data_IF_119172241057
#
_entry.id   IF_119172241057
#
_cell.length_a   1.000
_cell.length_b   1.000
_cell.length_c   1.000
_cell.angle_alpha   90.00
_cell.angle_beta   90.00
_cell.angle_gamma   90.00
#
_symmetry.space_group_name_H-M   'P 1'
#
loop_
_entity.id
_entity.type
_entity.pdbx_description
1 polymer ?
#
# COMPACT_ATOMS: atom_id res chain seq x y z
N UNK A 1 -10.73 -2.07 -7.95
CA UNK A 1 -10.23 -3.36 -8.01
C UNK A 1 -10.58 -4.50 -7.20
N UNK A 2 -10.86 -5.85 -7.83
CA UNK A 2 -10.91 -7.24 -7.43
C UNK A 2 -9.94 -8.09 -7.61
N UNK A 3 -10.17 -9.01 -6.91
CA UNK A 3 -9.13 -10.41 -6.94
C UNK A 3 -9.61 -11.12 -8.12
N UNK A 4 -10.93 -11.00 -8.58
CA UNK A 4 -11.60 -11.30 -10.27
C UNK A 4 -11.01 -10.69 -11.51
N UNK A 5 -10.21 -9.02 -11.00
CA UNK A 5 -9.47 -8.55 -12.30
C UNK A 5 -8.49 -8.89 -12.41
N UNK A 6 -7.60 -10.23 -11.99
CA UNK A 6 -6.55 -10.66 -11.43
C UNK A 6 -6.34 -11.84 -12.10
N UNK A 7 -5.51 -11.90 -13.36
CA UNK A 7 -5.01 -13.42 -13.70
C UNK A 7 -4.09 -14.03 -13.57
N UNK A 8 -4.09 -14.87 -13.00
CA UNK A 8 -3.31 -16.01 -12.39
C UNK A 8 -3.64 -15.84 -10.88
N UNK A 9 -2.30 -16.31 -10.35
CA UNK A 9 -1.69 -15.79 -8.71
C UNK A 9 -2.77 -16.53 -7.57
N UNK A 10 -3.60 -17.80 -8.42
CA UNK A 10 -4.86 -18.37 -7.53
C UNK A 10 -4.47 -18.36 -5.84
N UNK A 11 -2.91 -19.52 -6.21
CA UNK A 11 -2.82 -19.38 -4.47
C UNK A 11 -2.30 -18.17 -3.97
N UNK A 12 -1.94 -17.19 -4.63
CA UNK A 12 -1.56 -15.72 -3.09
C UNK A 12 -2.98 -15.74 -3.28
N UNK A 13 -3.72 -15.35 -4.31
CA UNK A 13 -5.05 -15.00 -3.64
C UNK A 13 -6.33 -15.88 -2.62
N UNK A 14 -5.70 -17.38 -2.96
CA UNK A 14 -6.72 -17.85 -1.99
C UNK A 14 -5.88 -17.97 -0.50
N UNK A 15 -4.29 -17.89 -0.15
CA UNK A 15 -3.94 -17.29 0.65
C UNK A 15 -4.40 -16.21 2.03
N UNK A 16 -4.41 -14.61 0.74
CA UNK A 16 -4.95 -13.94 1.24
C UNK A 16 -6.30 -13.58 1.79
N UNK A 17 -7.65 -14.01 0.87
CA UNK A 17 -8.61 -14.17 1.49
C UNK A 17 -8.56 -14.98 2.68
N UNK A 18 -8.09 -16.54 3.42
CA UNK A 18 -8.25 -17.10 4.09
C UNK A 18 -7.55 -16.26 5.06
N UNK A 19 -6.68 -15.16 5.13
CA UNK A 19 -6.24 -14.43 5.80
C UNK A 19 -7.22 -13.53 6.28
N UNK A 20 -8.28 -12.94 5.54
CA UNK A 20 -9.33 -12.27 5.66
C UNK A 20 -10.53 -13.11 6.44
N UNK A 21 -10.92 -13.95 5.90
CA UNK A 21 -12.10 -14.59 6.39
C UNK A 21 -11.96 -15.13 7.85
N UNK A 22 -11.01 -16.08 8.26
CA UNK A 22 -10.23 -16.46 9.55
C UNK A 22 -9.99 -15.48 10.35
N UNK A 23 -10.09 -14.01 9.82
CA UNK A 23 -9.65 -12.86 11.00
C UNK A 23 -8.73 -13.04 11.21
N UNK A 24 -7.85 -13.41 10.95
CA UNK A 24 -5.66 -13.97 11.03
C UNK A 24 -5.08 -13.37 10.47
N UNK A 25 -5.47 -11.38 10.04
CA UNK A 25 -4.09 -10.96 9.24
C UNK A 25 -3.39 -10.47 10.23
N UNK A 26 -2.09 -10.99 9.70
CA UNK A 26 -1.08 -10.33 9.99
C UNK A 26 -1.03 -8.78 9.90
N UNK A 27 0.35 -8.76 10.87
CA UNK A 27 0.52 -7.45 10.67
C UNK A 27 1.17 -6.45 9.77
N UNK A 28 2.49 -7.93 9.49
CA UNK A 28 3.15 -7.43 8.15
C UNK A 28 2.34 -8.34 7.39
N UNK A 29 2.73 -8.01 6.03
CA UNK A 29 2.98 -8.90 4.69
C UNK A 29 3.99 -8.35 3.75
N UNK A 30 4.73 -9.62 3.44
CA UNK A 30 5.90 -9.17 2.55
C UNK A 30 5.02 -9.48 1.20
N UNK A 31 5.08 -9.25 -0.02
CA UNK A 31 4.55 -9.23 -1.23
C UNK A 31 5.73 -9.32 -2.38
N UNK A 32 6.87 -10.57 -2.56
CA UNK A 32 7.73 -10.78 -3.14
C UNK A 32 7.26 -11.26 -4.71
N UNK A 33 8.50 -10.70 -5.03
CA UNK A 33 7.85 -11.69 -6.55
C UNK A 33 8.71 -11.07 -8.13
N UNK A 34 9.00 -10.77 -9.44
CA UNK A 34 9.76 -10.44 -9.64
C UNK A 34 9.40 -8.91 -10.54
N UNK A 35 9.65 -7.88 -11.02
CA UNK A 35 9.16 -7.00 -11.70
C UNK A 35 7.72 -6.99 -12.57
N UNK A 36 7.11 -6.43 -12.52
CA UNK A 36 5.99 -7.13 -13.96
C UNK A 36 4.89 -7.97 -13.69
N UNK A 37 5.28 -8.36 -12.48
CA UNK A 37 4.38 -9.81 -12.27
C UNK A 37 2.65 -9.30 -11.97
N UNK A 38 2.93 -8.12 -11.31
CA UNK A 38 1.25 -7.63 -10.87
C UNK A 38 1.08 -7.69 -9.26
N UNK A 39 2.29 -7.51 -8.31
CA UNK A 39 2.45 -7.05 -6.96
C UNK A 39 1.05 -6.43 -6.61
N UNK A 40 1.33 -5.02 -6.68
CA UNK A 40 0.72 -3.80 -6.80
C UNK A 40 -0.81 -4.04 -7.27
N UNK A 41 -1.35 -4.63 -8.05
CA UNK A 41 -2.85 -5.16 -7.98
C UNK A 41 -3.08 -6.40 -6.81
N UNK A 42 -2.52 -7.00 -6.96
CA UNK A 42 -2.69 -8.16 -6.25
C UNK A 42 -3.24 -7.26 -4.97
N UNK A 43 -1.92 -6.49 -4.27
CA UNK A 43 -2.47 -5.80 -3.03
C UNK A 43 -3.63 -4.68 -2.91
N UNK A 44 -3.41 -4.21 -4.05
CA UNK A 44 -4.78 -3.13 -4.38
C UNK A 44 -6.31 -4.34 -3.87
N UNK A 45 -6.30 -5.30 -4.82
CA UNK A 45 -7.35 -6.34 -4.57
C UNK A 45 -7.38 -6.76 -3.27
N UNK A 46 -6.64 -7.12 -2.12
CA UNK A 46 -6.10 -7.17 -1.35
C UNK A 46 -6.85 -6.65 -0.32
N UNK A 47 -6.38 -5.35 -0.24
CA UNK A 47 -6.97 -3.93 0.73
C UNK A 47 -8.53 -3.65 0.23
N UNK A 48 -8.78 -3.52 -0.93
CA UNK A 48 -10.36 -3.81 -1.12
C UNK A 48 -11.28 -4.87 -0.35
N UNK A 49 -10.84 -6.14 -0.39
CA UNK A 49 -11.09 -7.49 0.32
C UNK A 49 -10.88 -6.89 1.74
N UNK A 50 -10.15 -6.55 2.48
CA UNK A 50 -9.84 -6.06 3.97
C UNK A 50 -10.90 -5.27 4.21
N UNK A 51 -11.11 -4.42 3.51
CA UNK A 51 -12.04 -3.04 4.08
C UNK A 51 -13.44 -3.35 3.40
N UNK A 52 -14.04 -4.28 2.48
CA UNK A 52 -15.18 -4.33 1.77
C UNK A 52 -16.34 -4.93 2.87
N UNK A 53 -16.85 -4.21 2.83
CA UNK A 53 -18.17 -4.24 4.11
C UNK A 53 -19.10 -5.58 3.60
N UNK A 54 -19.29 -5.82 2.33
CA UNK A 54 -20.38 -6.92 1.62
C UNK A 54 -19.76 -7.28 1.39
N UNK A 55 -18.48 -8.53 1.09
CA UNK A 55 -18.16 -9.51 0.59
C UNK A 55 -18.64 -10.42 -0.05
N UNK A 56 -18.71 -10.90 -1.09
CA UNK A 56 -19.52 -11.91 -1.60
C UNK A 56 -18.98 -12.82 -2.76
N UNK A 57 -18.55 -14.42 -2.48
CA UNK A 57 -18.27 -15.28 -3.41
C UNK A 57 -16.72 -15.37 -3.56
N UNK A 58 -16.38 -14.83 -2.56
CA UNK A 58 -15.06 -14.62 -2.22
C UNK A 58 -14.28 -13.50 -2.90
N UNK A 59 -14.93 -12.28 -3.02
CA UNK A 59 -14.25 -11.24 -3.13
C UNK A 59 -14.84 -9.89 -2.71
N UNK A 60 -14.05 -9.01 -3.11
CA UNK A 60 -14.74 -7.65 -2.85
C UNK A 60 -16.53 -7.15 -3.71
N UNK A 61 -17.29 -6.59 -2.94
CA UNK A 61 -18.18 -6.18 -3.88
C UNK A 61 -18.04 -4.87 -5.05
N UNK A 62 -17.25 -4.74 -4.59
CA UNK A 62 -17.07 -3.06 -5.77
C UNK A 62 -17.74 -2.23 -5.68
N UNK A 63 -18.47 -1.71 -4.64
CA UNK A 63 -20.02 -0.82 -4.56
C UNK A 63 -20.44 -0.57 -3.20
N UNK A 64 -19.69 -0.79 -2.34
CA UNK A 64 -19.88 -0.18 -0.66
C UNK A 64 -19.01 1.00 -0.94
N UNK A 65 -19.42 1.70 0.47
CA UNK A 65 -18.34 3.07 0.38
C UNK A 65 -17.11 2.60 0.51
N UNK A 66 -16.49 2.00 1.81
CA UNK A 66 -14.99 1.33 1.03
C UNK A 66 -14.51 1.36 0.02
N UNK A 67 -14.90 -0.11 -0.61
CA UNK A 67 -14.35 -0.26 -2.39
C UNK A 67 -14.76 1.14 -2.91
N UNK A 68 -15.29 1.98 -3.01
CA UNK A 68 -15.52 3.19 -3.73
C UNK A 68 -14.34 4.08 -2.77
N UNK A 69 -14.25 4.01 -1.66
CA UNK A 69 -13.00 5.14 -1.73
C UNK A 69 -11.64 4.68 -1.82
N UNK A 70 -11.72 3.20 -1.43
CA UNK A 70 -10.22 2.36 -1.99
C UNK A 70 -10.01 2.61 -4.01
N UNK A 71 -11.25 3.03 -4.69
CA UNK A 71 -10.65 3.14 -5.76
C UNK A 71 -10.76 4.53 -6.10
N UNK A 72 -11.31 5.49 -5.60
CA UNK A 72 -11.20 6.86 -5.61
C UNK A 72 -9.69 7.38 -4.76
N UNK A 73 -9.04 6.40 -4.24
CA UNK A 73 -8.11 6.97 -3.46
C UNK A 73 -7.98 7.53 -2.26
N UNK A 74 -9.35 7.44 -1.70
CA UNK A 74 -9.89 8.12 -0.51
C UNK A 74 -9.79 7.84 0.83
N UNK A 75 -9.54 6.38 0.77
CA UNK A 75 -9.76 5.85 2.00
C UNK A 75 -8.98 6.75 2.81
N UNK A 76 -9.40 7.14 3.59
CA UNK A 76 -8.56 7.74 4.98
C UNK A 76 -7.67 6.38 5.99
N UNK A 77 -7.88 5.44 5.92
CA UNK A 77 -7.12 4.75 6.54
C UNK A 77 -6.88 3.77 5.97
N UNK A 78 -6.20 3.67 4.61
CA UNK A 78 -5.52 3.49 3.36
C UNK A 78 -4.29 4.42 2.70
N UNK A 79 -3.05 4.13 3.01
CA UNK A 79 -1.59 4.84 2.83
C UNK A 79 -0.52 4.26 2.16
N UNK A 80 -0.45 5.64 1.03
CA UNK A 80 0.35 4.60 0.35
C UNK A 80 1.83 5.14 0.47
N UNK A 81 2.91 4.47 0.60
CA UNK A 81 4.39 4.87 1.01
C UNK A 81 5.12 4.58 -0.20
N UNK A 82 5.77 5.35 -0.72
CA UNK A 82 6.28 5.47 -2.59
C UNK A 82 8.19 5.69 -2.44
N UNK A 83 8.85 5.32 -3.08
CA UNK A 83 10.42 6.49 -3.13
C UNK A 83 9.84 8.04 -4.13
N UNK A 84 10.29 8.76 -3.54
CA UNK A 84 10.24 10.17 -3.94
C UNK A 84 11.72 10.93 -3.74
N UNK A 85 11.71 11.96 -4.87
CA UNK A 85 12.82 12.84 -4.55
C UNK A 85 12.55 14.32 -3.68
N UNK A 86 13.70 14.43 -3.64
CA UNK A 86 13.42 15.83 -2.41
C UNK A 86 13.15 15.96 -1.48
N UNK A 87 14.03 15.31 -0.16
CA UNK A 87 13.78 14.46 1.44
C UNK A 87 13.58 16.23 2.25
N UNK A 88 13.67 16.93 1.94
CA UNK A 88 14.32 18.48 3.23
C UNK A 88 13.24 19.45 2.05
N UNK A 89 12.52 18.97 1.57
CA UNK A 89 11.43 20.50 0.37
C UNK A 89 9.84 19.77 0.01
N UNK A 90 9.71 18.20 0.35
CA UNK A 90 8.44 18.16 -0.16
C UNK A 90 8.69 16.45 0.64
N UNK A 91 7.32 16.72 1.50
CA UNK A 91 6.43 15.63 1.95
C UNK A 91 5.92 14.42 0.80
N UNK A 92 5.45 13.36 0.97
CA UNK A 92 5.02 12.60 0.56
C UNK A 92 3.45 12.70 -0.32
N UNK A 93 2.77 13.94 0.77
CA UNK A 93 1.42 14.43 0.09
C UNK A 93 1.42 15.34 -1.05
N UNK A 94 2.75 16.02 -1.44
CA UNK A 94 2.87 16.87 -2.23
C UNK A 94 2.62 15.90 -3.27
N UNK A 95 2.91 14.60 -3.75
CA UNK A 95 3.45 13.83 -4.87
C UNK A 95 1.87 12.52 -4.89
N UNK A 96 1.11 12.69 -3.94
CA UNK A 96 -0.25 11.76 -3.34
C UNK A 96 -1.13 12.30 -4.87
N UNK A 97 -1.11 13.09 -5.39
CA UNK A 97 -1.89 13.29 -7.00
C UNK A 97 -1.19 12.72 -8.00
N UNK A 98 -0.06 12.58 -8.18
CA UNK A 98 0.80 12.03 -9.08
C UNK A 98 0.77 10.54 -9.05
N UNK A 99 0.92 10.33 -7.70
CA UNK A 99 0.75 8.64 -7.23
C UNK A 99 -0.74 8.17 -7.71
N UNK A 100 -1.69 8.79 -7.49
CA UNK A 100 -3.58 8.19 -8.00
C UNK A 100 -3.57 8.04 -9.38
N UNK A 101 -2.61 9.12 -9.88
CA UNK A 101 -2.49 9.18 -11.59
C UNK A 101 -1.85 8.06 -12.26
N UNK A 102 -0.95 7.78 -11.22
CA UNK A 102 0.32 6.59 -11.65
C UNK A 102 -0.43 5.06 -11.63
N UNK A 103 -1.07 4.75 -10.54
CA UNK A 103 -1.27 3.54 -9.55
C UNK A 103 -2.67 3.29 -10.78
N UNK A 104 -3.59 4.28 -11.60
CA UNK A 104 -4.36 4.12 -12.51
C UNK A 104 -3.98 3.75 -13.74
N UNK A 105 -3.03 4.53 -14.03
CA UNK A 105 -2.55 4.81 -15.35
C UNK A 105 -1.61 3.20 -15.65
N UNK A 106 -0.91 2.80 -14.91
CA UNK A 106 0.16 1.90 -14.74
C UNK A 106 -0.39 0.54 -14.39
N UNK A 107 -1.06 0.00 -14.64
CA UNK A 107 -1.11 -1.35 -14.18
C UNK A 107 0.00 -2.71 -13.57
N UNK A 108 1.34 -2.46 -13.89
CA UNK A 108 2.15 -3.45 -13.13
C UNK A 108 3.46 -2.05 -12.80
N UNK A 109 3.13 -0.96 -12.83
CA UNK A 109 3.41 -0.17 -12.02
C UNK A 109 5.53 0.34 -12.18
N UNK A 110 6.27 0.37 -13.49
CA UNK A 110 7.27 0.55 -13.53
C UNK A 110 7.95 1.68 -13.07
N UNK A 111 9.06 1.46 -12.13
CA UNK A 111 9.63 2.32 -11.33
C UNK A 111 10.24 3.44 -12.64
N UNK A 112 10.71 2.68 -13.39
CA UNK A 112 11.24 4.07 -14.26
C UNK A 112 10.17 5.37 -14.62
N UNK A 113 8.99 4.45 -15.00
CA UNK A 113 7.85 5.50 -15.36
C UNK A 113 7.34 6.12 -14.17
N UNK A 114 7.51 5.67 -13.20
CA UNK A 114 7.25 6.85 -11.90
C UNK A 114 8.46 7.60 -11.79
N UNK A 115 9.70 7.60 -11.52
CA UNK A 115 10.82 8.22 -11.92
C UNK A 115 10.76 9.52 -12.96
N UNK A 116 10.49 9.24 -14.03
CA UNK A 116 9.78 10.14 -15.22
C UNK A 116 8.22 10.71 -14.42
N UNK A 117 7.35 10.43 -14.20
CA UNK A 117 6.41 11.21 -13.56
C UNK A 117 6.76 12.49 -12.39
N UNK A 118 7.07 11.63 -11.81
CA UNK A 118 7.75 12.82 -10.54
C UNK A 118 8.83 13.66 -10.99
N UNK A 119 9.55 13.75 -12.49
CA UNK A 119 10.51 14.09 -12.85
C UNK A 119 11.88 14.06 -12.27
N UNK A 120 12.03 13.00 -11.59
CA UNK A 120 13.82 12.87 -10.98
C UNK A 120 14.56 13.17 -11.80
N UNK A 121 14.59 13.36 -12.96
CA UNK A 121 15.97 13.51 -13.57
C UNK A 121 16.87 12.21 -13.45
N UNK A 122 18.11 12.62 -13.34
CA UNK A 122 18.95 11.54 -12.96
C UNK A 122 19.29 11.43 -11.18
N UNK A 123 18.14 11.54 -10.60
CA UNK A 123 17.88 11.04 -9.03
C UNK A 123 17.54 9.99 -8.99
N UNK A 124 17.78 8.82 -8.45
CA UNK A 124 16.76 7.81 -8.09
C UNK A 124 16.18 8.40 -6.92
N UNK A 125 14.79 7.88 -7.35
CA UNK A 125 13.97 8.15 -5.80
C UNK A 125 13.94 6.65 -5.24
N UNK A 126 13.94 7.42 -3.48
CA UNK A 126 13.88 6.55 -2.28
C UNK A 126 13.00 7.10 -1.22
N UNK A 127 12.42 6.08 -0.80
CA UNK A 127 12.16 6.25 1.06
C UNK A 127 12.77 6.84 1.88
N UNK A 128 12.25 8.57 2.42
CA UNK A 128 12.82 8.93 3.05
C UNK A 128 12.62 8.30 4.92
N UNK A 129 13.57 8.88 5.97
CA UNK A 129 13.42 8.82 7.33
C UNK A 129 13.04 9.42 7.68
N UNK A 130 12.07 10.77 6.94
CA UNK A 130 10.82 11.28 7.10
C UNK A 130 9.72 10.68 6.91
N UNK A 131 9.37 9.72 6.37
CA UNK A 131 8.59 9.09 5.68
C UNK A 131 8.28 8.16 7.06
N UNK A 132 8.82 7.36 7.43
CA UNK A 132 8.77 6.28 8.24
C UNK A 132 8.52 7.57 9.90
N UNK A 133 9.26 8.53 10.05
CA UNK A 133 8.73 9.44 10.98
C UNK A 133 7.15 9.53 11.05
N UNK A 134 6.41 10.18 9.32
CA UNK A 134 5.14 10.31 9.38
C UNK A 134 4.16 9.03 9.46
N UNK A 135 4.86 7.72 9.12
CA UNK A 135 4.07 6.68 9.13
C UNK A 135 4.10 6.34 10.86
N UNK A 136 5.05 6.72 11.78
CA UNK A 136 4.96 6.53 13.16
C UNK A 136 4.16 7.41 14.06
N UNK A 137 4.11 8.97 13.58
CA UNK A 137 3.33 9.66 13.75
C UNK A 137 1.66 9.20 13.79
N UNK A 138 1.10 8.79 12.39
CA UNK A 138 0.19 8.32 11.78
C UNK A 138 -0.67 6.83 12.16
N UNK A 139 0.19 5.83 12.50
CA UNK A 139 -0.15 4.57 13.17
C UNK A 139 -0.30 4.52 14.47
N UNK A 140 0.36 5.61 15.40
CA UNK A 140 0.11 5.74 16.53
C UNK A 140 -1.53 5.91 16.91
N UNK A 141 -2.29 7.11 15.72
CA UNK A 141 -3.59 7.49 16.12
C UNK A 141 -4.47 6.26 15.99
N UNK A 142 -5.80 6.32 16.07
CA UNK A 142 -6.83 4.97 16.28
C UNK A 142 -7.17 5.24 14.10
N UNK A 143 -7.73 4.40 13.83
CA UNK A 143 -7.95 4.56 12.62
C UNK A 143 -9.18 5.39 12.31
N UNK A 144 -9.65 5.88 11.23
CA UNK A 144 -10.42 6.81 11.37
C UNK A 144 -11.64 6.72 11.22
N UNK A 145 -12.03 6.08 9.83
CA UNK A 145 -13.40 5.35 9.37
C UNK A 145 -13.33 3.24 9.48
N UNK A 146 -12.65 2.55 9.42
CA UNK A 146 -12.62 1.33 9.46
C UNK A 146 -11.64 0.64 10.39
N UNK A 147 -11.85 -0.86 10.88
CA UNK A 147 -11.06 -1.17 11.97
C UNK A 147 -9.70 -1.09 11.78
N UNK A 148 -9.09 -1.49 10.63
CA UNK A 148 -7.70 -1.14 9.97
C UNK A 148 -7.17 -0.01 9.70
N UNK A 149 -5.89 0.24 9.88
CA UNK A 149 -5.05 1.34 9.55
C UNK A 149 -3.68 0.50 8.98
N UNK A 150 -3.72 0.94 7.33
CA UNK A 150 -3.38 0.06 6.22
C UNK A 150 -2.59 0.86 5.73
N UNK A 151 -0.67 0.52 5.93
CA UNK A 151 -0.13 1.31 4.57
C UNK A 151 0.63 0.54 4.01
N UNK A 152 0.36 0.82 2.72
CA UNK A 152 1.31 -0.39 1.78
C UNK A 152 2.23 0.85 1.34
N UNK A 153 3.19 0.02 1.30
CA UNK A 153 5.07 0.82 1.03
C UNK A 153 5.28 -0.11 -0.16
N UNK A 154 5.24 0.68 -1.51
CA UNK A 154 6.14 0.24 -2.49
C UNK A 154 7.34 0.73 -3.33
N UNK A 155 7.93 -0.56 -3.38
CA UNK A 155 9.33 -0.74 -3.46
C UNK A 155 9.81 -0.49 -2.30
N UNK A 156 9.85 -0.94 -1.20
CA UNK A 156 10.83 -0.95 -0.10
C UNK A 156 12.05 -1.65 0.10
N UNK A 157 12.74 -1.33 -1.14
CA UNK A 157 14.07 -1.87 -1.01
C UNK A 157 14.74 -0.77 -1.48
N UNK A 158 13.91 0.50 -1.79
CA UNK A 158 14.54 2.13 -2.07
C UNK A 158 14.61 2.20 -0.78
N UNK A 159 14.09 1.95 0.47
CA UNK A 159 14.19 3.19 1.94
C UNK A 159 15.51 3.21 2.23
N UNK A 160 16.02 4.27 2.37
CA UNK A 160 17.33 4.62 3.23
C UNK A 160 16.99 3.87 4.25
N UNK A 161 18.67 3.38 4.99
CA UNK A 161 18.56 2.78 5.97
C UNK A 161 17.89 3.22 7.27
N UNK A 162 18.65 4.42 7.30
CA UNK A 162 17.74 5.27 8.80
C UNK A 162 16.08 5.28 8.48
N UNK A 163 15.59 4.87 6.99
CA UNK A 163 14.45 4.83 7.42
C UNK A 163 13.86 3.43 7.28
N UNK A 164 14.28 2.64 7.29
CA UNK A 164 14.30 1.01 7.51
C UNK A 164 14.56 0.50 9.06
N UNK A 165 15.55 1.26 9.33
CA UNK A 165 15.77 1.01 11.42
C UNK A 165 14.75 1.56 11.65
N UNK A 166 14.15 2.85 11.33
CA UNK A 166 13.36 3.15 12.14
C UNK A 166 11.83 2.72 11.81
N UNK A 167 11.78 1.96 11.04
CA UNK A 167 10.34 1.06 10.71
C UNK A 167 10.48 -0.22 11.40
N UNK A 168 11.40 -0.46 11.82
CA UNK A 168 11.40 -1.97 12.47
C UNK A 168 11.62 -2.33 13.80
N UNK A 169 10.88 -0.90 14.53
CA UNK A 169 10.38 -0.92 15.94
C UNK A 169 8.87 -1.22 15.26
N UNK A 170 8.17 -0.48 14.26
CA UNK A 170 7.02 -0.91 13.99
C UNK A 170 6.71 -2.02 13.58
N UNK A 171 7.25 -3.00 12.66
CA UNK A 171 7.26 -4.05 12.54
C UNK A 171 7.33 -4.92 13.68
N UNK A 172 8.28 -4.82 14.48
CA UNK A 172 8.25 -5.60 15.64
C UNK A 172 7.18 -5.30 16.83
N UNK A 173 6.95 -4.15 16.82
CA UNK A 173 5.66 -3.59 18.12
C UNK A 173 4.68 -2.98 17.40
N UNK A 174 3.89 -3.19 16.81
CA UNK A 174 2.29 -2.63 15.94
C UNK A 174 1.97 -2.11 17.14
N UNK A 175 1.21 -1.24 16.41
CA UNK A 175 0.13 -0.30 17.29
C UNK A 175 -1.13 -1.57 16.64
N UNK A 176 -2.01 -1.53 17.49
CA UNK A 176 -3.42 -2.06 17.26
C UNK A 176 -3.57 -2.12 15.99
N UNK A 177 -4.54 -2.93 15.22
CA UNK A 177 -5.31 -2.98 13.74
C UNK A 177 -4.42 -2.18 12.86
N UNK A 178 -2.62 -2.30 12.98
CA UNK A 178 -2.47 -1.61 12.40
C UNK A 178 -1.79 -2.81 11.10
N UNK A 179 -1.96 -2.51 9.78
CA UNK A 179 -1.16 -3.39 8.73
C UNK A 179 -0.15 -2.70 8.33
N UNK A 180 0.74 -3.54 7.51
CA UNK A 180 2.32 -3.04 6.89
C UNK A 180 1.90 -4.20 5.76
N UNK A 181 1.84 -3.65 4.30
CA UNK A 181 2.21 -4.66 3.35
C UNK A 181 2.87 -3.87 2.52
N UNK A 182 4.46 -4.83 2.27
CA UNK A 182 5.48 -4.39 1.47
C UNK A 182 6.10 -5.30 0.24
#
# INVERSE_FOLDING_TARGET
MKFSDITGHSGAIDSLRSLVDSDQIPHAILVSGPPGVGKMRLTRAFTNYIYCQNRQGGDSCGRCPACLQNDHHNNPDLHYIFPRTGANTKSTEVFIPLWNEFIERYSYMPAEEWARTIEAGNTVPVIYRSDAAEISRTAALSSYAYRYKTYVIWLPERMQQECANALLKLLEEPYPDTLFIL
#
